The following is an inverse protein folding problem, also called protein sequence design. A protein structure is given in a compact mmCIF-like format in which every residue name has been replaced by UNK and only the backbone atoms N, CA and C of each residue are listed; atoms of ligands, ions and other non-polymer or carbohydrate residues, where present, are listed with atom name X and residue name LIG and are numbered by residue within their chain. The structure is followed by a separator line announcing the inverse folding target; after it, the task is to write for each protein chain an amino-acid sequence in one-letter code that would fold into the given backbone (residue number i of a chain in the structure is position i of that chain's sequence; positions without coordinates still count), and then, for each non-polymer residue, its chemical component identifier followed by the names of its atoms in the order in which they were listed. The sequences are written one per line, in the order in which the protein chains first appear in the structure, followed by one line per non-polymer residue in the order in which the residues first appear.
data_IF_625502233854
#
_entry.id   IF_625502233854
#
_cell.length_a   1.000
_cell.length_b   1.000
_cell.length_c   1.000
_cell.angle_alpha   90.00
_cell.angle_beta   90.00
_cell.angle_gamma   90.00
#
_symmetry.space_group_name_H-M   'P 1'
#
loop_
_entity.id
_entity.type
_entity.pdbx_description
1 polymer ?
#
# COMPACT_ATOMS: atom_id res chain seq x y z
N UNK A 1 13.49 -16.27 15.31
CA UNK A 1 12.87 -15.53 13.66
C UNK A 1 13.40 -13.76 13.70
N UNK A 2 14.34 -13.16 13.09
CA UNK A 2 14.38 -12.29 12.71
C UNK A 2 13.01 -11.84 11.42
N UNK A 3 12.33 -10.91 12.07
CA UNK A 3 10.60 -9.97 11.60
C UNK A 3 11.65 -9.18 10.48
N UNK A 4 12.32 -9.60 9.75
CA UNK A 4 12.91 -8.91 8.04
C UNK A 4 11.75 -8.23 7.12
N UNK A 5 10.37 -9.01 7.67
CA UNK A 5 9.37 -7.98 6.82
C UNK A 5 9.02 -6.46 7.26
N UNK A 6 8.94 -6.41 8.76
CA UNK A 6 9.31 -5.40 9.23
C UNK A 6 10.16 -4.21 9.04
N UNK A 7 11.38 -4.64 8.38
CA UNK A 7 12.54 -3.65 8.00
C UNK A 7 12.50 -3.29 6.48
N UNK A 8 11.46 -4.26 5.44
CA UNK A 8 11.28 -3.57 4.14
C UNK A 8 10.22 -3.39 3.79
N UNK A 9 8.90 -3.38 4.35
CA UNK A 9 7.46 -3.18 4.26
C UNK A 9 7.15 -1.86 5.07
N UNK A 10 6.99 -1.17 4.55
CA UNK A 10 6.12 0.11 4.91
C UNK A 10 5.17 -0.11 5.43
N UNK A 11 4.51 0.55 6.97
CA UNK A 11 3.67 0.51 7.73
C UNK A 11 2.10 0.41 6.75
N UNK A 12 2.08 1.53 5.84
CA UNK A 12 0.98 1.11 5.08
C UNK A 12 0.56 0.09 4.41
N UNK A 13 1.29 -0.70 3.74
CA UNK A 13 1.53 -1.64 2.90
C UNK A 13 0.76 -2.90 3.48
N UNK A 14 -1.09 -3.35 2.93
CA UNK A 14 -1.53 -4.26 4.03
C UNK A 14 -1.59 -5.08 3.50
N UNK A 15 -1.83 -6.02 1.81
CA UNK A 15 -1.50 -6.88 1.71
C UNK A 15 -1.01 -7.85 1.74
N UNK A 16 -0.97 -9.16 2.03
CA UNK A 16 0.03 -10.29 2.29
C UNK A 16 0.46 -10.05 3.83
N UNK A 17 0.09 -9.33 4.79
CA UNK A 17 0.64 -8.50 6.11
C UNK A 17 -0.01 -9.66 6.94
N UNK A 18 0.71 -10.79 7.56
CA UNK A 18 -0.15 -11.04 8.93
C UNK A 18 0.09 -9.60 10.04
N UNK A 19 -1.89 -9.56 10.22
CA UNK A 19 -1.87 -8.75 11.71
C UNK A 19 -2.71 -7.40 10.42
N UNK A 20 -2.67 -7.45 8.93
CA UNK A 20 -2.81 -6.32 8.70
C UNK A 20 -4.22 -6.55 7.67
N UNK A 21 -5.29 -5.52 7.34
CA UNK A 21 -6.66 -5.75 6.74
C UNK A 21 -6.43 -5.18 5.63
N UNK A 22 -8.00 -5.48 4.93
CA UNK A 22 -7.90 -4.33 3.68
C UNK A 22 -8.69 -3.17 4.46
N UNK A 23 -9.19 -3.89 5.75
CA UNK A 23 -9.75 -2.34 5.99
C UNK A 23 -9.50 -1.11 6.69
N UNK A 24 -8.16 -1.50 6.91
CA UNK A 24 -7.10 -0.51 7.12
C UNK A 24 -6.77 0.55 6.11
N UNK A 25 -6.38 -0.12 4.61
CA UNK A 25 -6.49 0.80 3.54
C UNK A 25 -7.58 1.54 3.44
N UNK A 26 -8.38 1.01 3.69
CA UNK A 26 -10.48 1.71 3.16
C UNK A 26 -10.56 3.27 4.18
N UNK A 27 -9.94 2.57 5.26
CA UNK A 27 -9.75 3.83 6.29
C UNK A 27 -8.72 4.66 6.29
N UNK A 28 -7.44 4.39 5.52
CA UNK A 28 -6.70 5.25 5.39
C UNK A 28 -7.10 6.43 4.36
N UNK A 29 -7.32 5.79 3.30
CA UNK A 29 -8.22 6.39 1.85
C UNK A 29 -9.56 7.54 3.07
N UNK A 30 -10.03 6.75 3.19
CA UNK A 30 -11.58 8.00 3.43
C UNK A 30 -10.77 8.76 4.40
N UNK A 31 -10.51 8.49 5.51
CA UNK A 31 -10.01 9.49 6.78
C UNK A 31 -8.72 10.83 5.63
N UNK A 32 -8.25 10.51 5.10
CA UNK A 32 -7.29 10.79 4.02
C UNK A 32 -8.26 12.18 3.46
N UNK A 33 -9.13 11.27 2.29
CA UNK A 33 -10.24 12.55 1.82
C UNK A 33 -11.22 13.11 2.93
N UNK A 34 -11.46 13.21 4.15
CA UNK A 34 -12.64 13.90 5.21
C UNK A 34 -11.17 14.64 5.37
N UNK A 35 -10.21 14.69 5.81
CA UNK A 35 -9.09 15.30 6.37
C UNK A 35 -9.03 16.31 5.11
N UNK A 36 -8.87 16.50 4.01
CA UNK A 36 -8.39 17.48 3.07
C UNK A 36 -9.50 17.92 2.94
N UNK A 37 -10.83 17.45 3.12
CA UNK A 37 -12.06 18.41 2.92
C UNK A 37 -12.30 19.26 4.12
N UNK A 38 -11.78 18.80 5.38
CA UNK A 38 -12.18 19.44 6.44
C UNK A 38 -10.90 20.75 6.45
N UNK A 39 -10.33 20.59 5.95
CA UNK A 39 -9.14 21.56 5.91
C UNK A 39 -9.13 22.83 4.51
N UNK A 40 -10.43 22.22 3.69
CA UNK A 40 -9.93 22.83 2.26
C UNK A 40 -8.41 22.49 1.67
N UNK A 41 -7.99 21.86 2.14
CA UNK A 41 -6.74 21.48 0.99
C UNK A 41 -7.15 20.37 -0.27
N UNK A 42 -6.59 20.75 -1.37
CA UNK A 42 -6.74 19.78 -3.30
C UNK A 42 -6.11 18.53 -2.63
N UNK A 43 -6.86 17.59 -3.13
CA UNK A 43 -6.52 16.11 -2.98
C UNK A 43 -6.68 15.34 -4.37
N UNK A 44 -5.90 15.09 -4.84
CA UNK A 44 -6.13 13.95 -5.69
C UNK A 44 -5.89 12.42 -5.50
N UNK A 45 -6.87 11.70 -6.27
CA UNK A 45 -6.74 9.94 -5.64
C UNK A 45 -6.61 9.43 -6.87
N UNK A 46 -5.64 8.86 -6.98
CA UNK A 46 -4.96 7.99 -8.15
C UNK A 46 -5.06 6.44 -7.73
N UNK A 47 -6.03 5.95 -8.72
CA UNK A 47 -6.08 4.01 -8.75
C UNK A 47 -4.85 3.65 -10.06
N UNK A 48 -3.95 3.09 -8.98
CA UNK A 48 -3.19 2.48 -10.20
C UNK A 48 -3.23 1.08 -9.89
N UNK A 49 -2.84 0.14 -10.68
CA UNK A 49 -2.54 -1.26 -10.72
C UNK A 49 -1.71 -1.89 -11.88
N UNK A 50 -1.01 -3.35 -11.37
CA UNK A 50 -0.31 -2.94 -12.49
C UNK A 50 -1.07 -4.38 -13.06
N UNK A 51 -0.83 -4.60 -14.39
CA UNK A 51 -0.98 -5.33 -15.33
C UNK A 51 -0.40 -6.80 -15.26
N UNK A 52 -1.26 -8.13 -15.00
CA UNK A 52 -0.38 -9.48 -14.61
C UNK A 52 0.66 -9.47 -13.71
N UNK A 53 0.77 -8.86 -12.32
CA UNK A 53 1.62 -7.97 -11.03
C UNK A 53 2.53 -9.42 -11.06
N UNK A 54 1.98 -10.58 -11.18
CA UNK A 54 2.98 -11.37 -10.44
C UNK A 54 3.65 -12.39 -12.02
N UNK A 55 3.18 -12.22 -13.06
CA UNK A 55 4.05 -12.72 -14.32
C UNK A 55 4.84 -12.15 -14.94
N UNK A 56 5.05 -10.60 -14.77
CA UNK A 56 5.75 -9.19 -15.71
C UNK A 56 6.54 -9.43 -14.52
N UNK A 57 6.95 -9.82 -13.68
CA UNK A 57 8.35 -9.38 -12.44
C UNK A 57 9.78 -9.70 -13.54
N UNK A 58 10.22 -9.15 -13.59
CA UNK A 58 12.11 -9.53 -13.67
C UNK A 58 12.82 -10.07 -13.32
N UNK A 59 13.01 -11.70 -13.51
CA UNK A 59 14.02 -12.16 -12.63
C UNK A 59 14.92 -12.04 -12.45
N UNK A 60 15.61 -11.15 -13.26
CA UNK A 60 16.91 -10.47 -13.54
C UNK A 60 16.97 -9.39 -11.85
N UNK A 61 16.18 -8.95 -11.80
CA UNK A 61 15.68 -7.80 -11.01
C UNK A 61 15.13 -8.66 -9.24
N UNK A 62 14.50 -9.85 -9.26
CA UNK A 62 13.58 -10.15 -8.38
C UNK A 62 14.78 -10.89 -7.41
N UNK A 63 16.04 -11.29 -8.47
CA UNK A 63 17.24 -12.09 -7.64
C UNK A 63 18.32 -11.25 -7.59
N UNK A 64 18.62 -10.09 -7.73
CA UNK A 64 19.79 -9.48 -7.29
C UNK A 64 19.71 -8.18 -6.41
#
# INVERSE_FOLDING_TARGET
MSVVLGDVIHPDQTCGIPGRKITDSLVLIRDTICYARDRNIRLIVLNLDFEKAFDRVSHQYLFR
#
